data_IF_948476783180
#
_entry.id   IF_948476783180
#
_cell.length_a   1.000
_cell.length_b   1.000
_cell.length_c   1.000
_cell.angle_alpha   90.00
_cell.angle_beta   90.00
_cell.angle_gamma   90.00
#
_symmetry.space_group_name_H-M   'P 1'
#
loop_
_entity.id
_entity.type
_entity.pdbx_description
1 polymer ?
#
# COMPACT_ATOMS: atom_id res chain seq x y z
N UNK A 1 -8.31 -20.91 5.46
CA UNK A 1 -8.18 -19.81 4.74
C UNK A 1 -7.83 -18.92 5.79
N UNK A 2 -6.85 -18.91 6.62
CA UNK A 2 -6.41 -17.62 7.14
C UNK A 2 -5.00 -16.84 7.11
N UNK A 3 -4.66 -17.84 6.23
CA UNK A 3 -3.06 -17.54 5.61
C UNK A 3 -3.12 -16.41 4.39
N UNK A 4 -4.09 -16.29 3.54
CA UNK A 4 -4.77 -14.90 2.78
C UNK A 4 -4.64 -13.64 3.53
N UNK A 5 -5.70 -14.03 4.45
CA UNK A 5 -6.22 -13.23 5.73
C UNK A 5 -4.79 -11.95 5.75
N UNK A 6 -3.56 -13.36 7.08
CA UNK A 6 -2.47 -12.84 7.12
C UNK A 6 -1.45 -12.04 6.22
N UNK A 7 -1.58 -12.64 4.92
CA UNK A 7 -0.39 -11.87 3.70
C UNK A 7 -1.22 -10.37 3.55
N UNK A 8 -2.47 -10.02 3.23
CA UNK A 8 -3.09 -9.05 2.81
C UNK A 8 -2.85 -7.77 4.60
N UNK A 9 -2.90 -8.09 5.74
CA UNK A 9 -2.41 -7.24 6.44
C UNK A 9 -1.16 -6.77 6.90
N UNK A 10 -0.39 -7.90 6.57
CA UNK A 10 1.09 -7.59 6.44
C UNK A 10 1.51 -7.03 5.32
N UNK A 11 0.71 -6.90 3.98
CA UNK A 11 0.87 -5.98 3.16
C UNK A 11 0.84 -4.49 3.42
N UNK A 12 -0.45 -4.70 4.11
CA UNK A 12 -1.05 -2.91 4.54
C UNK A 12 0.02 -2.97 5.83
N UNK A 13 0.64 -3.35 6.36
CA UNK A 13 1.09 -3.23 7.80
C UNK A 13 2.69 -2.48 7.05
N UNK A 14 3.24 -3.16 5.60
CA UNK A 14 4.84 -2.65 5.12
C UNK A 14 4.11 -1.17 4.54
N UNK A 15 3.13 -0.90 3.78
CA UNK A 15 2.76 -0.27 3.33
C UNK A 15 2.64 1.39 4.51
N UNK A 16 2.47 0.75 5.75
CA UNK A 16 2.63 2.15 7.09
C UNK A 16 3.95 2.07 6.65
N UNK A 17 4.69 1.32 6.92
CA UNK A 17 6.13 1.70 7.31
C UNK A 17 6.84 2.40 6.30
N UNK A 18 6.42 1.99 5.13
CA UNK A 18 6.89 3.28 3.72
C UNK A 18 6.16 4.20 3.64
N UNK A 19 4.97 4.62 4.19
CA UNK A 19 4.32 5.72 4.50
C UNK A 19 4.73 6.81 5.61
N UNK A 20 5.15 6.09 6.73
CA UNK A 20 5.77 6.62 7.97
C UNK A 20 7.24 7.05 8.16
N UNK A 21 8.20 5.96 6.92
CA UNK A 21 9.62 6.10 7.70
C UNK A 21 10.13 5.16 8.37
N UNK A 22 9.25 4.40 8.51
CA UNK A 22 9.78 3.59 10.18
C UNK A 22 10.94 2.72 9.87
N UNK A 23 11.24 2.46 10.15
CA UNK A 23 12.49 1.15 9.62
C UNK A 23 12.99 1.25 8.47
N UNK A 24 12.82 2.44 7.34
CA UNK A 24 13.14 2.40 5.95
C UNK A 24 12.98 3.92 5.41
N UNK A 25 13.03 4.31 4.53
CA UNK A 25 12.79 5.67 4.20
C UNK A 25 11.51 5.66 3.63
N UNK A 26 11.23 7.09 3.70
CA UNK A 26 9.77 7.19 3.62
C UNK A 26 9.93 7.06 1.62
N UNK A 27 9.10 6.22 1.32
CA UNK A 27 8.66 5.85 -0.29
C UNK A 27 6.70 5.89 -0.76
N UNK A 28 6.48 6.90 -0.58
CA UNK A 28 5.07 6.80 -0.95
C UNK A 28 4.60 6.20 -2.46
N UNK A 29 5.43 5.73 -3.23
CA UNK A 29 5.37 4.90 -4.17
C UNK A 29 4.77 3.44 -3.84
N UNK A 30 5.89 3.46 -3.24
CA UNK A 30 5.46 2.00 -2.32
C UNK A 30 5.21 1.99 -1.49
N UNK A 31 4.55 2.74 -0.52
CA UNK A 31 3.43 2.51 0.26
C UNK A 31 2.31 2.33 -0.39
N UNK A 32 1.96 3.93 -1.35
CA UNK A 32 0.82 3.52 -2.07
C UNK A 32 0.80 2.09 -2.75
N UNK A 33 1.42 1.35 -3.36
CA UNK A 33 1.55 -0.03 -4.09
C UNK A 33 1.29 -1.06 -3.12
N UNK A 34 1.69 -1.55 -2.30
CA UNK A 34 1.55 -2.00 -0.81
C UNK A 34 0.46 -1.96 -0.55
N UNK A 35 -0.54 -0.79 -0.60
CA UNK A 35 -2.07 -0.65 -0.16
C UNK A 35 -3.27 -0.99 -1.09
N UNK A 36 -2.61 -0.85 -2.71
CA UNK A 36 -3.06 -0.92 -3.38
C UNK A 36 -3.86 -2.45 -3.57
N UNK A 37 -2.60 -3.23 -3.53
CA UNK A 37 -2.50 -4.60 -3.12
C UNK A 37 -3.12 -5.33 -2.41
N UNK A 38 -3.30 -4.01 -1.37
CA UNK A 38 -3.88 -5.53 0.09
C UNK A 38 -5.41 -4.90 0.00
N UNK A 39 -5.83 -3.44 -0.54
CA UNK A 39 -7.21 -3.14 -1.24
C UNK A 39 -7.63 -4.22 -1.86
N UNK A 40 -7.04 -4.51 -3.22
CA UNK A 40 -7.93 -5.28 -4.22
C UNK A 40 -7.79 -6.47 -3.37
N UNK A 41 -7.44 -6.95 -2.82
CA UNK A 41 -7.82 -8.03 -1.51
C UNK A 41 -8.90 -7.56 -0.46
N UNK A 42 -9.33 -7.07 -0.89
CA UNK A 42 -10.59 -6.12 0.22
C UNK A 42 -9.88 -6.17 1.41
N UNK A 43 -8.55 -5.92 2.11
CA UNK A 43 -8.51 -5.19 3.15
C UNK A 43 -9.22 -3.69 2.55
N UNK A 44 -9.63 -2.88 3.82
CA UNK A 44 -10.26 -1.42 3.80
C UNK A 44 -9.56 -0.88 5.36
N UNK A 45 -8.22 0.14 5.23
CA UNK A 45 -7.97 0.97 6.05
C UNK A 45 -8.34 2.81 5.50
N UNK A 46 -8.60 2.87 6.54
CA UNK A 46 -9.31 4.39 6.52
C UNK A 46 -8.16 5.33 6.07
N UNK A 47 -6.78 5.44 7.21
CA UNK A 47 -6.07 6.12 7.28
C UNK A 47 -5.58 6.12 5.78
N UNK A 48 -4.97 4.78 5.22
CA UNK A 48 -4.32 4.36 3.73
C UNK A 48 -5.21 4.80 2.62
N UNK A 49 -6.93 5.10 2.83
CA UNK A 49 -7.45 5.28 1.59
C UNK A 49 -7.65 6.52 1.39
N UNK A 50 -7.14 7.44 2.59
CA UNK A 50 -7.15 8.54 2.85
C UNK A 50 -5.69 9.02 2.05
N UNK A 51 -4.54 8.72 2.50
CA UNK A 51 -3.59 8.79 2.24
C UNK A 51 -3.15 8.19 0.49
N UNK A 52 -3.70 7.21 0.20
CA UNK A 52 -3.54 7.48 -1.62
C UNK A 52 -4.20 8.05 -2.28
N UNK A 53 -5.82 8.69 -1.33
CA UNK A 53 -6.69 10.07 -2.32
C UNK A 53 -5.85 11.01 -2.63
N UNK A 54 -4.46 11.29 -1.38
CA UNK A 54 -4.02 12.82 -1.53
C UNK A 54 -2.96 12.43 -2.17
N UNK A 55 -2.23 11.58 -3.06
CA UNK A 55 -1.43 11.25 -3.95
C UNK A 55 -2.05 12.05 -5.04
N UNK A 56 -0.64 12.76 -5.67
CA UNK A 56 -0.60 13.76 -7.21
C UNK A 56 -0.63 12.05 -8.39
N UNK A 57 -1.07 12.52 -9.61
CA UNK A 57 -1.43 12.12 -10.20
C UNK A 57 -0.74 10.94 -11.07
N UNK A 58 0.50 11.67 -10.52
CA UNK A 58 1.83 11.28 -11.26
C UNK A 58 1.96 9.75 -10.12
N UNK A 59 2.56 10.05 -8.84
CA UNK A 59 2.58 9.33 -7.86
C UNK A 59 1.68 7.94 -8.04
N UNK A 60 0.55 8.49 -7.98
CA UNK A 60 -0.82 7.70 -8.21
C UNK A 60 -0.85 6.45 -9.36
N UNK A 61 -0.12 6.71 -10.14
CA UNK A 61 0.36 6.33 -11.54
C UNK A 61 1.07 5.41 -11.15
N UNK A 62 2.23 5.65 -10.64
CA UNK A 62 3.38 5.12 -10.20
C UNK A 62 3.55 3.63 -9.72
N UNK A 63 2.37 3.85 -8.33
CA UNK A 63 1.57 3.14 -7.58
C UNK A 63 0.96 2.10 -8.04
N UNK A 64 -0.03 2.68 -9.05
CA UNK A 64 -0.56 1.53 -9.66
C UNK A 64 0.24 0.39 -10.36
N UNK A 65 1.07 0.95 -11.37
CA UNK A 65 2.18 0.30 -12.02
C UNK A 65 2.86 -0.60 -11.05
N UNK A 66 3.78 0.00 -9.85
CA UNK A 66 4.76 -0.79 -9.01
C UNK A 66 3.33 -2.17 -8.61
N UNK A 67 2.08 -1.65 -8.23
CA UNK A 67 1.09 -2.59 -7.56
C UNK A 67 1.16 -3.67 -8.49
N UNK A 68 0.82 -3.34 -9.62
CA UNK A 68 0.76 -4.41 -10.65
C UNK A 68 2.03 -5.52 -10.98
N UNK A 69 3.09 -5.03 -10.47
CA UNK A 69 4.42 -5.76 -9.91
C UNK A 69 4.47 -6.70 -9.19
N UNK A 70 3.81 -6.34 -7.83
CA UNK A 70 3.68 -7.08 -6.79
C UNK A 70 3.66 -8.41 -6.84
N UNK A 71 3.78 -9.36 -6.00
CA UNK A 71 3.16 -10.99 -5.77
C UNK A 71 2.03 -11.09 -5.08
#
# INVERSE_FOLDING_TARGET
RAAEGGNVAAQNRLAKLYMGGIGTDPDVILAGAWYIVARRAGLIDAEMDDFLQGLDDEQTRQALQKANRLP
#
